data_IF_402749518855
#
_entry.id   IF_402749518855
#
_cell.length_a   1.000
_cell.length_b   1.000
_cell.length_c   1.000
_cell.angle_alpha   90.00
_cell.angle_beta   90.00
_cell.angle_gamma   90.00
#
_symmetry.space_group_name_H-M   'P 1'
#
loop_
_entity.id
_entity.type
_entity.pdbx_description
1 polymer ?
#
# COMPACT_ATOMS: atom_id res chain seq x y z
N UNK A 1 8.01 72.48 -29.08
CA UNK A 1 8.34 71.77 -27.12
C UNK A 1 6.95 70.71 -27.23
N UNK A 2 7.19 69.56 -28.08
CA UNK A 2 7.35 68.13 -27.32
C UNK A 2 6.47 68.03 -26.22
N UNK A 3 5.58 67.62 -25.80
CA UNK A 3 5.84 65.82 -25.96
C UNK A 3 4.64 64.95 -26.01
N UNK A 4 4.15 64.85 -27.31
CA UNK A 4 2.81 64.04 -27.45
C UNK A 4 3.02 62.98 -28.28
N UNK A 5 3.52 61.88 -28.12
CA UNK A 5 3.78 60.14 -28.78
C UNK A 5 4.65 59.88 -28.60
N UNK A 6 4.25 58.86 -27.53
CA UNK A 6 4.88 57.36 -27.29
C UNK A 6 3.87 56.42 -27.28
N UNK A 7 3.20 56.65 -27.62
CA UNK A 7 1.38 55.25 -28.01
C UNK A 7 2.81 54.29 -29.07
N UNK A 8 3.40 53.27 -27.61
CA UNK A 8 3.70 52.15 -28.45
C UNK A 8 3.10 52.01 -29.32
N UNK A 9 3.12 51.47 -30.86
CA UNK A 9 1.80 50.72 -31.69
C UNK A 9 3.01 49.28 -31.59
N UNK A 10 2.31 48.58 -30.47
CA UNK A 10 2.87 47.09 -30.94
C UNK A 10 2.69 46.74 -31.95
N UNK A 11 3.61 46.68 -33.06
CA UNK A 11 3.25 46.06 -34.21
C UNK A 11 3.18 44.54 -34.21
N UNK A 12 2.04 44.02 -35.54
CA UNK A 12 1.43 42.33 -35.10
C UNK A 12 2.77 41.86 -35.17
N UNK A 13 3.32 41.64 -35.85
CA UNK A 13 4.97 40.94 -35.97
C UNK A 13 6.07 41.10 -34.56
N UNK A 14 5.70 41.93 -33.77
CA UNK A 14 6.19 41.80 -32.37
C UNK A 14 5.87 41.38 -31.27
N UNK A 15 4.07 41.19 -31.67
CA UNK A 15 3.21 40.11 -30.90
C UNK A 15 3.34 38.62 -31.08
N UNK A 16 3.55 38.53 -32.74
CA UNK A 16 3.32 36.86 -33.01
C UNK A 16 5.33 36.51 -32.66
N UNK A 17 6.04 37.55 -32.71
CA UNK A 17 7.34 37.04 -31.65
C UNK A 17 7.59 37.00 -30.30
N UNK A 18 6.83 37.58 -29.75
CA UNK A 18 6.33 37.36 -28.31
C UNK A 18 5.37 36.15 -28.09
N UNK A 19 4.90 35.96 -28.81
CA UNK A 19 4.20 34.43 -28.44
C UNK A 19 4.96 33.24 -28.33
N UNK A 20 5.91 33.03 -30.05
CA UNK A 20 6.96 32.01 -30.31
C UNK A 20 7.58 32.15 -28.79
N UNK A 21 8.05 33.44 -28.27
CA UNK A 21 9.43 33.25 -27.41
C UNK A 21 8.85 32.86 -26.23
N UNK A 22 7.02 32.87 -25.83
CA UNK A 22 6.61 32.51 -24.55
C UNK A 22 6.40 31.18 -24.73
N UNK A 23 6.00 30.40 -25.97
CA UNK A 23 5.75 29.26 -26.06
C UNK A 23 7.10 28.17 -25.92
N UNK A 24 8.38 29.14 -26.65
CA UNK A 24 9.72 28.38 -26.48
C UNK A 24 9.92 28.41 -24.83
N UNK A 25 10.01 29.57 -24.39
CA UNK A 25 10.20 29.57 -22.40
C UNK A 25 9.20 28.31 -21.60
N UNK A 26 8.00 28.10 -22.24
CA UNK A 26 7.26 27.25 -21.66
C UNK A 26 7.48 25.75 -21.97
N UNK A 27 8.14 25.57 -22.93
CA UNK A 27 9.14 24.18 -23.15
C UNK A 27 10.07 24.08 -22.62
N UNK A 28 11.31 24.81 -22.12
CA UNK A 28 12.21 24.90 -21.22
C UNK A 28 12.04 24.54 -20.24
N UNK A 29 10.24 25.36 -19.56
CA UNK A 29 10.07 24.93 -17.90
C UNK A 29 9.79 23.74 -17.91
N UNK A 30 8.63 22.84 -18.88
CA UNK A 30 8.29 21.76 -18.91
C UNK A 30 9.51 20.59 -19.06
N UNK A 31 10.64 21.22 -19.63
CA UNK A 31 11.84 20.34 -19.91
C UNK A 31 12.25 19.71 -19.09
N UNK A 32 12.65 21.14 -18.13
CA UNK A 32 13.45 21.47 -16.59
C UNK A 32 12.65 20.46 -15.53
N UNK A 33 11.28 20.62 -15.69
CA UNK A 33 10.77 19.73 -14.32
C UNK A 33 10.30 18.11 -14.94
N UNK A 34 10.47 18.07 -16.25
CA UNK A 34 10.53 16.46 -16.95
C UNK A 34 11.81 15.96 -15.97
N UNK A 35 12.94 16.56 -16.05
CA UNK A 35 14.72 16.00 -16.59
C UNK A 35 14.67 16.09 -15.25
N UNK A 36 14.26 16.87 -14.03
CA UNK A 36 13.92 16.68 -13.24
C UNK A 36 13.46 15.44 -11.66
N UNK A 37 12.56 14.86 -12.10
CA UNK A 37 11.69 14.35 -12.04
C UNK A 37 11.98 12.83 -12.64
N UNK A 38 12.77 13.11 -13.30
CA UNK A 38 13.67 11.38 -14.07
C UNK A 38 14.59 11.15 -12.85
N UNK A 39 14.68 9.66 -13.04
CA UNK A 39 15.89 8.90 -11.65
C UNK A 39 17.17 9.21 -12.09
N UNK A 40 17.41 10.29 -12.71
CA UNK A 40 19.00 10.48 -12.81
C UNK A 40 19.30 12.34 -12.50
N UNK A 41 18.75 13.18 -12.06
CA UNK A 41 19.02 14.33 -11.98
C UNK A 41 20.14 14.96 -11.52
N UNK A 42 20.67 15.49 -12.19
CA UNK A 42 21.96 16.21 -11.61
C UNK A 42 21.90 17.34 -10.63
N UNK A 43 23.14 18.21 -9.96
CA UNK A 43 22.71 18.87 -8.81
C UNK A 43 22.76 20.02 -9.74
N UNK A 44 22.76 20.58 -11.20
CA UNK A 44 22.49 21.45 -12.01
C UNK A 44 21.09 21.10 -12.75
N UNK A 45 20.89 20.27 -12.49
CA UNK A 45 19.33 20.40 -12.73
C UNK A 45 18.53 21.00 -11.78
N UNK A 46 18.28 20.79 -10.27
CA UNK A 46 17.40 21.04 -8.96
C UNK A 46 17.38 22.81 -9.59
N UNK A 47 18.61 23.71 -9.49
CA UNK A 47 18.77 24.85 -9.74
C UNK A 47 17.91 25.74 -11.06
N UNK A 48 18.05 24.98 -12.36
CA UNK A 48 17.24 24.74 -13.15
C UNK A 48 15.58 25.12 -12.61
N UNK A 49 14.97 23.90 -12.25
CA UNK A 49 14.21 23.52 -11.53
C UNK A 49 13.44 24.71 -10.77
N UNK A 50 14.28 24.84 -9.88
CA UNK A 50 14.06 26.21 -8.79
C UNK A 50 13.46 27.69 -10.12
N UNK A 51 14.67 27.82 -10.89
CA UNK A 51 14.19 29.23 -11.62
C UNK A 51 13.42 28.92 -12.37
N UNK A 52 12.53 27.23 -12.96
CA UNK A 52 11.44 27.12 -13.69
C UNK A 52 10.72 27.41 -13.02
N UNK A 53 10.35 26.89 -11.75
CA UNK A 53 9.09 27.10 -10.79
C UNK A 53 9.12 28.50 -10.46
N UNK A 54 9.75 29.22 -10.10
CA UNK A 54 9.51 30.72 -9.64
C UNK A 54 9.36 31.34 -10.95
N UNK A 55 9.56 31.15 -11.94
CA UNK A 55 9.04 31.27 -13.89
C UNK A 55 7.69 31.22 -13.58
N UNK A 56 7.14 29.98 -13.13
CA UNK A 56 5.42 30.05 -13.23
C UNK A 56 5.12 30.18 -12.21
N UNK A 57 5.68 30.50 -10.81
CA UNK A 57 5.35 31.18 -9.82
C UNK A 57 4.45 32.94 -10.36
N UNK A 58 5.94 33.57 -11.11
CA UNK A 58 5.37 34.92 -11.81
C UNK A 58 4.52 35.05 -12.71
N UNK A 59 4.54 33.78 -13.72
CA UNK A 59 3.72 33.66 -14.70
C UNK A 59 2.31 33.26 -14.23
N UNK A 60 1.96 32.83 -13.09
CA UNK A 60 0.23 33.07 -12.92
C UNK A 60 -0.12 33.79 -12.24
N UNK A 61 1.04 34.49 -11.59
CA UNK A 61 0.73 35.89 -10.79
C UNK A 61 0.21 37.16 -11.65
N UNK A 62 1.14 37.06 -12.78
CA UNK A 62 0.62 38.19 -13.94
C UNK A 62 -0.57 37.63 -14.35
N UNK A 63 -0.98 35.85 -14.56
CA UNK A 63 -2.37 35.88 -15.48
C UNK A 63 -3.37 36.37 -14.12
N UNK A 64 -3.24 36.57 -12.79
CA UNK A 64 -4.03 37.01 -11.37
C UNK A 64 -4.65 38.44 -11.69
N UNK A 65 -3.35 39.21 -11.66
CA UNK A 65 -3.09 40.43 -12.09
C UNK A 65 -3.91 40.72 -13.58
N UNK A 66 -4.41 40.13 -14.55
CA UNK A 66 -4.77 40.46 -15.52
C UNK A 66 -6.78 40.14 -15.84
N UNK A 67 -6.55 39.60 -14.64
CA UNK A 67 -7.97 38.90 -14.66
C UNK A 67 -8.70 39.77 -13.34
N UNK A 68 -8.03 39.95 -12.69
CA UNK A 68 -8.61 41.40 -11.08
C UNK A 68 -8.87 42.58 -11.60
N UNK A 69 -8.53 43.18 -13.43
CA UNK A 69 -8.52 44.66 -14.11
C UNK A 69 -10.18 45.13 -13.96
N UNK A 70 -10.23 46.20 -13.90
CA UNK A 70 -11.49 46.43 -14.47
C UNK A 70 -11.89 46.56 -15.78
N UNK A 71 -13.16 46.54 -16.28
CA UNK A 71 -13.97 46.45 -17.32
C UNK A 71 -13.51 47.73 -18.12
N UNK A 72 -12.36 47.97 -19.13
CA UNK A 72 -12.08 49.13 -20.11
C UNK A 72 -10.47 49.48 -19.57
N UNK A 73 -9.65 48.74 -18.90
CA UNK A 73 -8.44 48.57 -19.08
C UNK A 73 -7.82 47.96 -20.47
N UNK A 74 -6.53 47.31 -20.68
CA UNK A 74 -5.63 47.53 -21.20
C UNK A 74 -5.73 45.79 -21.45
N UNK A 75 -6.39 44.87 -22.77
CA UNK A 75 -6.89 43.61 -22.76
C UNK A 75 -5.67 42.88 -22.43
N UNK A 76 -5.67 41.27 -21.74
CA UNK A 76 -4.21 40.63 -21.71
C UNK A 76 -4.20 40.14 -23.40
N UNK A 77 -3.19 39.99 -23.45
CA UNK A 77 -2.42 39.16 -25.17
C UNK A 77 -3.63 37.91 -25.15
N UNK A 78 -3.78 37.22 -26.01
CA UNK A 78 -4.95 36.31 -26.72
C UNK A 78 -4.50 34.74 -26.23
N UNK A 79 -3.42 35.23 -26.02
CA UNK A 79 -2.52 33.69 -25.77
C UNK A 79 -2.74 33.27 -23.71
N UNK A 80 -3.29 34.51 -23.28
CA UNK A 80 -3.42 34.51 -21.79
C UNK A 80 -4.66 34.54 -20.99
N UNK A 81 -5.10 33.47 -20.15
CA UNK A 81 -3.98 32.58 -18.83
C UNK A 81 -3.56 31.04 -19.61
N UNK A 82 -1.95 31.22 -18.88
CA UNK A 82 -1.54 30.12 -19.36
C UNK A 82 -2.15 28.70 -18.99
N UNK A 83 -2.59 29.49 -17.57
CA UNK A 83 -2.44 28.03 -16.58
C UNK A 83 -1.66 27.09 -16.18
N UNK A 84 -0.38 27.60 -16.34
CA UNK A 84 0.87 27.08 -16.04
C UNK A 84 0.87 25.88 -14.69
N UNK A 85 0.47 26.27 -13.51
CA UNK A 85 0.18 25.97 -12.85
C UNK A 85 -0.77 23.95 -13.06
N UNK A 86 -1.79 23.83 -13.55
CA UNK A 86 -2.23 23.16 -14.34
C UNK A 86 -1.67 21.96 -15.06
N UNK A 87 -1.00 22.87 -16.00
CA UNK A 87 -0.25 22.24 -17.02
C UNK A 87 0.91 21.54 -15.85
N UNK A 88 1.44 22.02 -15.44
CA UNK A 88 2.86 21.36 -14.03
C UNK A 88 2.06 20.48 -13.84
N UNK A 89 0.49 20.22 -12.88
CA UNK A 89 0.42 19.23 -12.11
C UNK A 89 0.00 17.93 -13.23
N UNK A 90 -0.66 18.11 -14.24
CA UNK A 90 -0.70 17.32 -15.28
C UNK A 90 0.10 17.10 -16.00
N UNK A 91 1.73 17.17 -16.27
CA UNK A 91 2.87 16.71 -16.42
C UNK A 91 3.16 15.83 -15.41
N UNK A 92 3.03 16.31 -14.25
CA UNK A 92 3.56 15.14 -12.97
C UNK A 92 3.23 14.34 -12.96
N UNK A 93 1.12 14.50 -13.34
CA UNK A 93 0.68 13.21 -13.47
C UNK A 93 1.18 12.13 -14.02
N UNK A 94 1.43 12.88 -15.88
CA UNK A 94 1.56 11.93 -16.85
C UNK A 94 3.36 11.12 -16.64
N UNK A 95 3.91 11.96 -16.26
CA UNK A 95 5.23 11.36 -15.60
C UNK A 95 5.03 10.40 -14.38
N UNK A 96 4.18 10.31 -13.09
CA UNK A 96 3.75 9.27 -12.63
C UNK A 96 2.94 7.96 -13.00
N UNK A 97 2.56 7.91 -14.28
CA UNK A 97 1.65 7.21 -14.92
C UNK A 97 2.73 6.49 -16.03
N UNK A 98 3.49 7.11 -16.52
CA UNK A 98 4.77 6.09 -17.25
C UNK A 98 5.46 5.57 -16.08
N UNK A 99 6.03 5.83 -15.12
CA UNK A 99 6.48 5.08 -14.07
C UNK A 99 6.41 4.17 -13.03
N UNK A 100 5.29 4.12 -13.15
CA UNK A 100 4.24 3.21 -12.78
C UNK A 100 4.30 2.18 -13.33
N UNK A 101 4.03 2.04 -14.76
CA UNK A 101 3.62 1.24 -16.19
C UNK A 101 5.44 0.98 -15.82
N UNK A 102 6.44 1.67 -16.44
CA UNK A 102 7.30 1.14 -16.95
C UNK A 102 8.34 0.32 -15.56
N UNK A 103 8.08 0.38 -14.54
CA UNK A 103 7.91 -0.08 -13.17
C UNK A 103 7.01 -2.12 -13.13
N UNK A 104 6.34 -2.08 -14.26
CA UNK A 104 5.78 -3.33 -14.60
C UNK A 104 6.35 -4.20 -15.54
N UNK A 105 7.57 -3.43 -16.65
CA UNK A 105 7.70 -3.63 -17.57
C UNK A 105 9.40 -4.04 -17.64
N UNK A 106 9.94 -3.37 -16.61
CA UNK A 106 11.39 -3.26 -17.18
C UNK A 106 12.15 -4.21 -16.51
N UNK A 107 11.62 -5.54 -16.53
CA UNK A 107 13.09 -6.46 -14.98
C UNK A 107 12.70 -7.58 -15.67
N UNK A 108 12.13 -7.76 -16.93
CA UNK A 108 12.02 -9.11 -17.57
C UNK A 108 13.56 -9.33 -18.20
N UNK A 109 14.48 -8.56 -18.13
CA UNK A 109 15.86 -8.93 -18.73
C UNK A 109 17.20 -8.07 -18.00
N UNK A 110 17.16 -8.59 -17.05
CA UNK A 110 18.17 -8.53 -15.68
C UNK A 110 18.49 -9.04 -14.61
N UNK A 111 18.92 -10.25 -14.65
CA UNK A 111 18.83 -10.84 -13.44
C UNK A 111 19.91 -11.00 -12.06
N UNK A 112 18.95 -11.17 -10.92
CA UNK A 112 19.62 -10.85 -9.75
C UNK A 112 19.21 -9.80 -9.05
N UNK A 113 17.72 -9.57 -8.34
CA UNK A 113 17.42 -9.19 -6.82
C UNK A 113 16.07 -9.99 -6.39
N UNK A 114 16.48 -9.49 -5.46
CA UNK A 114 15.36 -10.40 -4.23
C UNK A 114 14.20 -10.60 -4.56
N UNK A 115 13.64 -10.07 -5.91
CA UNK A 115 11.94 -9.92 -6.30
C UNK A 115 12.01 -11.84 -7.14
N UNK A 116 12.76 -12.04 -7.39
CA UNK A 116 12.93 -13.36 -7.75
C UNK A 116 12.19 -14.39 -6.45
N UNK A 117 12.10 -14.22 -5.24
CA UNK A 117 11.33 -14.87 -4.57
C UNK A 117 9.58 -14.77 -4.27
N UNK A 118 9.48 -14.02 -5.35
CA UNK A 118 7.91 -14.14 -5.28
C UNK A 118 7.28 -14.67 -6.50
N UNK A 119 6.24 -15.60 -5.63
CA UNK A 119 5.74 -16.91 -6.32
C UNK A 119 5.09 -16.34 -7.47
N UNK A 120 4.18 -15.58 -7.46
CA UNK A 120 3.59 -14.63 -8.65
C UNK A 120 3.87 -13.45 -9.29
N UNK A 121 3.39 -13.65 -10.60
CA UNK A 121 3.41 -12.22 -11.40
C UNK A 121 3.13 -10.81 -10.53
N UNK A 122 1.53 -11.24 -9.73
CA UNK A 122 1.09 -10.30 -9.34
C UNK A 122 2.00 -9.73 -8.24
N UNK A 123 2.57 -10.56 -7.26
CA UNK A 123 3.18 -10.10 -6.19
C UNK A 123 4.51 -9.12 -6.69
N UNK A 124 5.09 -10.04 -7.81
CA UNK A 124 6.47 -9.05 -8.41
C UNK A 124 5.68 -7.72 -9.12
N UNK A 125 4.56 -7.36 -9.87
CA UNK A 125 3.92 -6.28 -10.20
C UNK A 125 3.71 -5.27 -8.86
N UNK A 126 3.26 -5.39 -8.03
CA UNK A 126 2.70 -4.92 -6.52
C UNK A 126 4.22 -4.55 -6.15
N UNK A 127 4.86 -5.18 -5.88
CA UNK A 127 6.25 -5.18 -5.67
C UNK A 127 6.67 -3.86 -6.22
N UNK A 128 7.07 -4.42 -7.30
CA UNK A 128 7.80 -2.96 -8.08
C UNK A 128 7.50 -1.88 -8.05
N UNK A 129 5.52 -1.89 -8.32
CA UNK A 129 5.16 -0.24 -8.36
C UNK A 129 5.53 0.10 -6.82
N UNK A 130 5.02 -0.43 -5.41
CA UNK A 130 5.17 -0.13 -4.44
C UNK A 130 6.57 0.11 -4.44
N UNK A 131 7.64 -0.14 -4.61
CA UNK A 131 9.85 0.14 -4.73
C UNK A 131 9.29 1.49 -5.53
N UNK A 132 9.08 1.54 -6.81
CA UNK A 132 9.46 2.61 -7.61
C UNK A 132 8.46 4.02 -7.11
N UNK A 133 6.70 3.87 -6.27
CA UNK A 133 6.24 4.49 -5.47
C UNK A 133 7.21 4.99 -4.56
N UNK A 134 7.61 4.47 -3.82
CA UNK A 134 8.33 4.70 -2.76
C UNK A 134 9.44 5.76 -2.64
N UNK A 135 10.32 5.05 -3.70
CA UNK A 135 11.78 5.79 -4.18
C UNK A 135 11.47 7.14 -4.57
N UNK A 136 10.45 6.84 -5.57
CA UNK A 136 9.94 8.61 -6.39
C UNK A 136 9.70 9.44 -4.60
N UNK A 137 8.68 9.09 -4.26
CA UNK A 137 8.23 9.75 -2.99
C UNK A 137 8.94 10.44 -2.15
N UNK A 138 10.09 9.26 -1.65
CA UNK A 138 11.28 9.84 -0.77
C UNK A 138 11.85 10.87 -1.32
N UNK A 139 12.24 10.53 -2.83
CA UNK A 139 13.25 11.37 -3.88
C UNK A 139 12.48 12.94 -3.35
N UNK A 140 11.50 13.08 -4.01
CA UNK A 140 10.75 14.15 -4.14
C UNK A 140 11.02 15.20 -2.48
N UNK A 141 10.72 14.49 -1.94
CA UNK A 141 10.71 14.46 -0.23
C UNK A 141 12.28 15.61 0.20
N UNK A 142 12.91 14.35 -0.29
CA UNK A 142 14.40 15.15 -0.33
C UNK A 142 15.35 15.94 -0.77
N UNK A 143 14.80 16.18 -1.99
CA UNK A 143 16.03 16.80 -2.90
C UNK A 143 14.80 17.92 -3.91
N UNK A 144 13.68 17.18 -4.32
CA UNK A 144 12.90 18.74 -4.67
C UNK A 144 12.24 19.54 -4.50
N UNK A 145 11.72 19.08 -3.22
CA UNK A 145 10.77 19.70 -1.91
C UNK A 145 10.96 20.99 -2.14
N UNK A 146 12.32 21.61 -1.84
CA UNK A 146 13.16 22.84 -1.04
C UNK A 146 13.43 23.69 -3.10
N UNK A 147 12.92 22.93 -4.14
CA UNK A 147 13.05 23.65 -5.05
C UNK A 147 11.61 24.55 -5.48
N UNK A 148 10.10 24.19 -4.58
CA UNK A 148 8.81 24.46 -4.80
C UNK A 148 8.72 25.65 -3.55
N UNK A 149 7.88 26.56 -3.75
CA UNK A 149 6.97 27.48 -3.26
C UNK A 149 6.36 26.35 -2.30
N UNK A 150 6.10 27.00 -1.03
CA UNK A 150 5.15 26.27 0.15
C UNK A 150 3.80 26.13 -0.21
N UNK A 151 3.32 27.06 -0.99
CA UNK A 151 1.76 26.89 -1.83
C UNK A 151 1.53 25.79 -2.84
N UNK A 152 2.74 25.25 -3.78
CA UNK A 152 2.71 24.22 -4.99
C UNK A 152 2.07 22.89 -3.85
N UNK A 153 2.71 23.10 -2.40
CA UNK A 153 1.87 21.24 -1.67
C UNK A 153 2.66 20.00 -2.49
N UNK A 154 4.20 20.54 -3.12
CA UNK A 154 4.82 19.59 -4.25
C UNK A 154 4.59 18.19 -3.72
N UNK A 155 5.12 17.77 -2.56
CA UNK A 155 5.10 16.48 -1.50
C UNK A 155 3.76 16.05 -1.85
N UNK A 156 2.54 16.54 -1.38
CA UNK A 156 1.43 15.90 -1.05
C UNK A 156 0.71 15.83 -2.84
N UNK A 157 1.08 17.15 -4.03
CA UNK A 157 0.39 16.64 -4.35
C UNK A 157 1.11 15.02 -5.54
N UNK A 158 2.36 15.24 -5.27
CA UNK A 158 2.88 13.86 -5.95
C UNK A 158 2.99 12.89 -4.98
N UNK A 159 2.58 12.34 -3.78
CA UNK A 159 2.13 11.49 -3.59
C UNK A 159 0.35 10.95 -3.78
N UNK A 160 0.12 12.26 -3.74
CA UNK A 160 -1.74 11.84 -4.11
C UNK A 160 -1.75 11.28 -6.05
N UNK A 161 -0.90 11.50 -6.74
CA UNK A 161 -0.84 10.61 -8.09
C UNK A 161 -0.39 9.55 -7.88
N UNK A 162 0.80 9.21 -7.13
CA UNK A 162 1.09 7.80 -6.69
C UNK A 162 -0.13 7.04 -5.68
N UNK A 163 -0.55 7.65 -5.02
CA UNK A 163 -1.58 6.50 -4.49
C UNK A 163 -2.78 6.54 -5.53
N UNK A 164 -3.24 7.38 -5.85
CA UNK A 164 -4.25 6.91 -7.02
C UNK A 164 -3.86 6.23 -8.01
N UNK A 165 -2.84 6.13 -8.71
CA UNK A 165 -3.00 4.82 -9.66
C UNK A 165 -2.40 3.97 -9.13
N UNK A 166 -1.48 3.63 -7.83
CA UNK A 166 -1.49 2.02 -7.19
C UNK A 166 -3.02 1.46 -6.13
N UNK A 167 -3.16 2.53 -6.18
CA UNK A 167 -5.05 2.48 -5.61
C UNK A 167 -5.76 1.88 -6.57
N UNK A 168 -5.84 2.45 -7.53
CA UNK A 168 -6.45 1.47 -8.51
C UNK A 168 -6.11 0.60 -9.31
N UNK A 169 -4.92 0.36 -9.44
CA UNK A 169 -4.26 -0.80 -10.00
C UNK A 169 -4.61 -2.45 -8.35
N UNK A 170 -4.43 -2.08 -7.10
CA UNK A 170 -4.39 -2.60 -6.12
C UNK A 170 -6.80 -2.79 -6.20
N UNK A 171 -7.15 -2.05 -6.57
CA UNK A 171 -8.74 -2.36 -6.88
C UNK A 171 -8.68 -3.06 -8.18
N UNK A 172 -8.37 -3.20 -8.99
CA UNK A 172 -8.59 -3.96 -10.47
C UNK A 172 -7.91 -5.38 -9.85
N UNK A 173 -6.63 -5.18 -9.38
CA UNK A 173 -6.20 -7.00 -8.57
C UNK A 173 -6.90 -7.67 -7.70
N UNK A 174 -8.00 -6.71 -6.82
CA UNK A 174 -8.75 -7.37 -5.66
C UNK A 174 -10.04 -7.75 -6.69
N UNK A 175 -10.73 -7.08 -7.58
CA UNK A 175 -11.65 -7.75 -8.34
C UNK A 175 -11.04 -8.99 -9.36
N UNK A 176 -10.38 -9.07 -9.59
CA UNK A 176 -9.48 -10.30 -10.87
C UNK A 176 -10.18 -11.73 -9.94
N UNK A 177 -10.16 -11.55 -8.77
CA UNK A 177 -10.53 -13.19 -8.27
C UNK A 177 -9.18 -13.30 -7.99
N UNK A 178 -8.51 -13.29 -6.33
CA UNK A 178 -7.24 -13.88 -6.00
C UNK A 178 -7.01 -14.86 -5.71
N UNK A 179 -6.07 -16.04 -6.03
CA UNK A 179 -5.51 -17.09 -4.92
C UNK A 179 -5.27 -16.30 -3.44
N UNK A 180 -5.23 -17.50 -2.95
CA UNK A 180 -4.90 -17.19 -1.30
C UNK A 180 -3.64 -16.40 -1.14
N UNK A 181 -2.46 -17.00 -1.80
CA UNK A 181 -1.21 -16.28 -1.37
C UNK A 181 -1.19 -14.81 -1.98
N UNK A 182 -1.61 -14.64 -2.87
CA UNK A 182 -1.83 -13.24 -3.36
C UNK A 182 -3.02 -12.33 -2.59
N UNK A 183 -4.27 -13.22 -2.46
CA UNK A 183 -5.08 -11.81 -1.37
C UNK A 183 -4.25 -11.83 -0.10
N UNK A 184 -3.43 -12.21 0.59
CA UNK A 184 -2.45 -12.29 1.57
C UNK A 184 -1.11 -11.18 1.41
N UNK A 185 -0.68 -10.94 0.15
CA UNK A 185 0.19 -10.48 -0.25
C UNK A 185 -0.66 -8.95 -0.03
N UNK A 186 -1.89 -8.81 -1.20
CA UNK A 186 -2.52 -7.56 -1.21
C UNK A 186 -3.00 -6.79 0.03
N UNK A 187 -3.48 -8.04 0.95
CA UNK A 187 -3.69 -7.01 2.56
C UNK A 187 -2.69 -6.87 3.00
N UNK A 188 -0.96 -7.19 2.95
CA UNK A 188 -0.40 -7.27 3.83
C UNK A 188 0.31 -5.85 3.11
N UNK A 189 0.26 -5.41 1.89
CA UNK A 189 0.34 -4.32 1.38
C UNK A 189 -0.38 -3.01 1.59
N UNK A 190 -2.07 -3.23 1.72
CA UNK A 190 -2.81 -2.53 2.33
C UNK A 190 -2.60 -1.69 3.40
N UNK A 191 -2.35 -2.89 4.48
CA UNK A 191 -2.59 -2.79 5.76
C UNK A 191 -1.09 -2.50 6.58
N UNK A 192 -0.73 -3.27 5.79
CA UNK A 192 1.05 -2.55 6.77
C UNK A 192 1.82 -1.77 5.52
N UNK A 193 2.59 -2.40 4.47
CA UNK A 193 3.28 -1.37 3.89
C UNK A 193 3.21 -0.62 3.31
N UNK A 194 2.29 -0.15 2.88
CA UNK A 194 1.84 0.95 2.27
C UNK A 194 1.89 2.03 3.34
N UNK A 195 0.89 2.17 4.37
CA UNK A 195 0.56 2.76 5.31
C UNK A 195 1.96 2.80 6.48
N UNK A 196 2.61 2.21 7.20
CA UNK A 196 4.09 1.74 7.55
C UNK A 196 5.40 2.32 7.23
N UNK A 197 5.64 1.37 6.05
CA UNK A 197 6.90 2.03 5.27
C UNK A 197 7.02 2.70 4.56
N UNK A 198 6.10 3.35 3.91
CA UNK A 198 5.86 4.41 2.76
C UNK A 198 5.32 5.75 3.57
N UNK A 199 4.62 6.04 4.15
CA UNK A 199 3.65 6.63 4.77
C UNK A 199 4.43 7.48 6.09
N UNK A 200 4.75 6.34 6.40
CA UNK A 200 5.14 6.92 8.31
C UNK A 200 6.69 6.82 7.86
N UNK A 201 7.18 6.67 6.50
CA UNK A 201 8.84 7.06 6.32
C UNK A 201 8.91 9.05 7.01
N UNK A 202 10.20 8.90 7.82
CA UNK A 202 10.95 9.62 8.19
C UNK A 202 10.75 11.14 7.40
N UNK A 203 11.48 10.52 6.20
CA UNK A 203 11.88 11.76 5.32
C UNK A 203 10.59 12.44 4.59
N UNK A 204 8.87 12.14 5.03
CA UNK A 204 7.73 11.97 5.00
C UNK A 204 6.80 13.10 5.75
N UNK A 205 7.75 12.76 7.57
CA UNK A 205 7.05 13.51 8.43
C UNK A 205 6.96 14.80 8.35
N UNK A 206 5.72 15.44 8.58
CA UNK A 206 5.29 16.96 8.24
C UNK A 206 5.14 17.09 6.56
N UNK A 207 5.56 16.66 6.03
CA UNK A 207 5.58 17.13 4.53
C UNK A 207 3.85 16.52 3.71
N UNK A 208 3.75 15.62 4.35
CA UNK A 208 2.50 14.81 3.57
C UNK A 208 1.31 15.22 4.24
N UNK A 209 -0.13 15.13 3.88
CA UNK A 209 -1.38 14.84 4.81
C UNK A 209 -1.74 12.94 4.73
N UNK A 210 -1.30 12.66 5.52
CA UNK A 210 -2.16 11.49 5.86
C UNK A 210 -3.46 10.74 5.50
N UNK A 211 -3.94 12.13 6.07
CA UNK A 211 -5.14 11.54 5.98
C UNK A 211 -6.36 11.68 5.29
N UNK A 212 -5.82 12.77 4.19
CA UNK A 212 -6.38 13.05 3.13
C UNK A 212 -6.37 11.84 1.81
N UNK A 213 -5.37 11.20 2.07
CA UNK A 213 -4.87 10.00 1.17
C UNK A 213 -5.98 9.27 1.31
N UNK A 214 -6.38 8.59 2.67
CA UNK A 214 -7.50 7.57 2.85
C UNK A 214 -6.64 5.99 2.88
N UNK A 215 -7.52 4.95 2.27
CA UNK A 215 -6.97 3.69 2.22
C UNK A 215 -6.93 3.08 0.79
N UNK A 216 -5.90 2.38 0.43
CA UNK A 216 -5.74 2.09 -0.97
C UNK A 216 -6.78 1.59 -1.45
N UNK A 217 -7.72 1.01 -0.82
CA UNK A 217 -8.76 0.01 -1.02
C UNK A 217 -10.28 0.67 -0.71
N UNK A 218 -11.53 0.43 -1.32
CA UNK A 218 -12.70 0.82 -0.79
C UNK A 218 -12.60 0.15 0.07
N UNK A 219 -13.72 0.51 1.69
CA UNK A 219 -14.29 -0.54 2.59
C UNK A 219 -14.66 -1.67 1.67
N UNK A 220 -15.78 -1.51 1.20
CA UNK A 220 -15.87 -2.94 0.45
C UNK A 220 -15.33 -3.80 -0.05
N UNK A 221 -14.12 -3.75 -0.87
CA UNK A 221 -13.08 -4.01 -1.49
C UNK A 221 -12.45 -4.56 -0.07
N UNK A 222 -11.99 -4.06 0.78
CA UNK A 222 -11.04 -4.59 1.84
C UNK A 222 -11.89 -5.67 2.43
N UNK A 223 -12.93 -5.13 2.95
CA UNK A 223 -13.74 -6.29 3.83
C UNK A 223 -14.23 -7.61 2.89
N UNK A 224 -14.15 -7.64 1.66
CA UNK A 224 -14.42 -8.68 0.93
C UNK A 224 -12.76 -9.80 1.24
N UNK A 225 -12.20 -8.86 1.05
CA UNK A 225 -10.71 -10.15 1.12
C UNK A 225 -10.34 -10.25 2.18
N UNK A 226 -10.63 -9.83 3.49
CA UNK A 226 -10.21 -9.99 4.76
C UNK A 226 -11.16 -10.86 4.93
N UNK A 227 -12.50 -10.95 4.19
CA UNK A 227 -13.48 -12.25 4.39
C UNK A 227 -13.26 -13.31 3.98
N UNK A 228 -12.57 -12.67 2.71
CA UNK A 228 -11.80 -14.34 2.29
C UNK A 228 -10.67 -14.79 2.95
N UNK A 229 -9.95 -14.01 3.44
CA UNK A 229 -8.55 -14.53 4.46
C UNK A 229 -9.70 -15.27 5.24
N UNK A 230 -9.73 -14.57 6.39
CA UNK A 230 -10.49 -14.86 7.36
C UNK A 230 -11.29 -16.42 7.27
N UNK A 231 -12.29 -16.83 6.06
CA UNK A 231 -13.07 -17.62 6.00
C UNK A 231 -12.09 -19.02 5.59
N UNK A 232 -11.14 -18.67 4.91
CA UNK A 232 -9.77 -19.33 4.67
C UNK A 232 -8.53 -19.74 5.47
N UNK A 233 -8.71 -19.22 6.65
CA UNK A 233 -7.79 -19.20 7.50
C UNK A 233 -8.76 -19.89 9.08
N UNK A 234 -9.72 -19.98 8.77
CA UNK A 234 -10.42 -20.59 10.08
C UNK A 234 -10.53 -21.88 9.34
N UNK A 235 -11.44 -21.76 7.62
CA UNK A 235 -11.28 -23.52 7.43
C UNK A 235 -9.91 -24.29 7.96
N UNK A 236 -8.75 -23.61 7.44
CA UNK A 236 -7.40 -24.36 7.51
C UNK A 236 -7.51 -24.96 8.82
N UNK A 237 -7.83 -23.95 10.07
CA UNK A 237 -7.41 -24.05 11.55
C UNK A 237 -8.29 -25.18 11.59
N UNK A 238 -9.62 -25.71 11.41
CA UNK A 238 -10.48 -26.20 11.53
C UNK A 238 -9.91 -28.09 11.18
N UNK A 239 -9.69 -27.84 9.96
CA UNK A 239 -9.33 -28.80 9.35
C UNK A 239 -8.01 -29.55 10.05
N UNK A 240 -6.89 -28.78 10.76
CA UNK A 240 -5.98 -29.11 11.62
C UNK A 240 -6.54 -29.61 12.42
N UNK A 241 -7.59 -28.66 13.42
CA UNK A 241 -7.79 -29.53 14.66
C UNK A 241 -8.66 -30.67 14.71
N UNK A 242 -9.54 -30.80 13.53
CA UNK A 242 -10.07 -32.03 13.20
C UNK A 242 -8.80 -33.21 13.05
N UNK A 243 -8.00 -32.83 12.20
CA UNK A 243 -7.20 -34.21 12.05
C UNK A 243 -5.95 -34.29 13.32
N UNK A 244 -5.62 -32.95 14.27
CA UNK A 244 -5.04 -33.67 15.42
C UNK A 244 -5.79 -34.40 16.26
N UNK A 245 -7.19 -34.26 16.60
CA UNK A 245 -8.06 -35.10 17.28
C UNK A 245 -8.46 -36.51 17.13
N UNK A 246 -8.11 -36.84 15.46
CA UNK A 246 -8.48 -37.98 14.96
C UNK A 246 -7.01 -38.55 15.32
N UNK A 247 -6.11 -37.98 15.18
CA UNK A 247 -4.57 -38.70 15.37
C UNK A 247 -4.44 -39.49 16.83
N UNK A 248 -5.33 -38.33 17.81
CA UNK A 248 -5.45 -39.03 19.52
C UNK A 248 -6.00 -39.78 19.29
N UNK A 249 -7.41 -39.59 18.66
CA UNK A 249 -8.29 -41.04 18.96
C UNK A 249 -7.92 -42.25 18.78
N UNK A 250 -7.09 -42.12 17.04
CA UNK A 250 -6.53 -43.60 17.01
C UNK A 250 -5.77 -43.94 18.10
N UNK A 251 -4.77 -43.23 18.64
CA UNK A 251 -3.68 -43.45 19.42
C UNK A 251 -5.03 -44.06 20.65
N UNK A 252 -6.08 -43.33 21.43
CA UNK A 252 -6.58 -44.00 22.55
C UNK A 252 -7.14 -45.39 22.19
N UNK A 253 -7.33 -45.84 20.33
CA UNK A 253 -8.30 -47.02 20.38
C UNK A 253 -7.20 -47.96 20.17
N UNK A 254 -5.97 -47.96 19.36
CA UNK A 254 -5.04 -48.49 18.97
C UNK A 254 -4.49 -49.30 20.72
N UNK A 255 -5.17 -49.13 21.61
CA UNK A 255 -4.38 -49.44 23.00
C UNK A 255 -2.93 -48.82 23.67
N UNK A 256 -2.23 -47.91 22.59
CA UNK A 256 -1.27 -47.37 23.41
C UNK A 256 -1.94 -46.50 24.62
N UNK A 257 -0.55 -46.75 25.25
CA UNK A 257 -0.93 -45.67 26.49
C UNK A 257 0.02 -44.59 26.15
N UNK A 258 -0.27 -43.40 27.09
CA UNK A 258 0.26 -41.85 27.06
C UNK A 258 1.37 -41.94 27.47
N UNK A 259 2.18 -40.93 27.10
CA UNK A 259 3.47 -40.78 27.00
C UNK A 259 3.45 -40.02 28.85
N UNK A 260 4.55 -41.10 29.94
CA UNK A 260 5.04 -40.75 31.04
C UNK A 260 6.16 -39.57 31.27
N UNK A 261 5.59 -38.14 31.80
CA UNK A 261 6.81 -37.32 32.06
C UNK A 261 6.69 -37.02 33.54
N UNK A 262 8.00 -37.43 34.22
CA UNK A 262 8.42 -38.09 35.32
C UNK A 262 6.97 -38.43 36.09
N UNK A 263 6.40 -39.99 35.35
CA UNK A 263 5.62 -40.76 35.82
C UNK A 263 4.21 -39.97 35.73
N UNK A 264 4.26 -39.00 35.37
CA UNK A 264 2.42 -38.39 35.20
C UNK A 264 2.24 -38.60 33.67
N UNK A 265 0.98 -39.33 33.64
CA UNK A 265 0.41 -39.63 31.93
C UNK A 265 0.40 -37.99 31.60
N UNK A 266 0.74 -38.13 30.02
CA UNK A 266 0.71 -36.58 29.43
C UNK A 266 0.09 -36.97 28.11
N UNK A 267 -0.70 -35.86 27.73
CA UNK A 267 -1.17 -35.30 26.10
C UNK A 267 -1.07 -33.93 26.12
N UNK A 268 -0.34 -34.26 24.59
CA UNK A 268 0.12 -32.82 24.34
C UNK A 268 -1.07 -32.00 23.56
N UNK A 269 -2.42 -32.90 23.13
CA UNK A 269 -2.87 -31.99 22.14
C UNK A 269 -3.48 -30.78 23.24
N UNK A 270 -3.55 -30.46 24.18
CA UNK A 270 -4.38 -28.70 24.70
C UNK A 270 -2.91 -27.72 24.10
N UNK A 271 -1.85 -28.39 24.66
CA UNK A 271 -0.36 -27.57 24.22
C UNK A 271 -0.72 -27.09 22.86
N UNK A 272 -1.02 -28.17 21.46
CA UNK A 272 -0.62 -27.90 20.59
C UNK A 272 -1.76 -27.48 19.82
N UNK A 273 -2.97 -28.19 20.28
CA UNK A 273 -4.34 -26.69 19.75
C UNK A 273 -4.09 -25.28 20.55
N UNK A 274 -3.80 -25.14 21.44
CA UNK A 274 -3.38 -23.39 21.87
C UNK A 274 -2.47 -22.83 20.88
N UNK A 275 -0.88 -23.54 20.61
CA UNK A 275 -0.20 -23.40 20.27
C UNK A 275 -0.49 -22.89 18.75
N UNK A 276 -1.36 -23.30 17.64
CA UNK A 276 -1.78 -23.43 16.74
C UNK A 276 -2.75 -21.93 16.53
N UNK A 277 -3.56 -22.23 17.55
CA UNK A 277 -4.58 -20.91 17.65
C UNK A 277 -4.08 -19.65 17.79
N UNK A 278 -2.85 -19.71 18.95
CA UNK A 278 -2.45 -18.24 18.95
C UNK A 278 -1.37 -18.10 17.71
N UNK A 279 -1.11 -19.20 17.37
CA UNK A 279 0.12 -18.97 15.64
C UNK A 279 -1.04 -18.22 14.65
N UNK A 280 -2.29 -18.91 14.86
CA UNK A 280 -2.97 -18.75 13.41
C UNK A 280 -3.48 -16.92 13.94
N UNK A 281 -3.92 -16.22 15.02
CA UNK A 281 -4.38 -15.11 15.44
C UNK A 281 -3.18 -14.38 15.45
N UNK A 282 -2.27 -14.76 15.65
CA UNK A 282 -0.65 -13.55 15.20
C UNK A 282 -0.47 -13.11 13.90
N UNK A 283 -0.40 -14.29 12.96
CA UNK A 283 -0.18 -14.06 11.60
C UNK A 283 -1.76 -13.34 10.91
N UNK A 284 -2.89 -13.67 11.50
CA UNK A 284 -3.90 -13.13 11.16
C UNK A 284 -3.91 -11.28 11.28
N UNK A 285 -3.38 -11.44 12.68
CA UNK A 285 -2.97 -9.60 13.12
C UNK A 285 -2.43 -9.10 12.30
N UNK A 286 -0.92 -9.91 11.71
CA UNK A 286 0.04 -9.10 11.06
C UNK A 286 -0.69 -8.95 9.67
N UNK A 287 -1.38 -9.83 8.96
CA UNK A 287 -1.95 -9.52 7.34
C UNK A 287 -3.31 -8.42 7.33
N UNK A 288 -3.92 -8.65 8.61
CA UNK A 288 -5.26 -7.66 8.81
C UNK A 288 -4.76 -6.25 9.44
N UNK A 289 -3.71 -6.09 9.89
CA UNK A 289 -3.60 -4.49 10.49
C UNK A 289 -5.03 -4.77 11.88
N UNK A 290 -5.31 -5.94 12.30
CA UNK A 290 -6.47 -5.85 13.43
C UNK A 290 -6.50 -6.40 14.29
N UNK A 291 -6.29 -6.41 15.30
CA UNK A 291 -7.07 -7.65 16.50
C UNK A 291 -7.96 -7.95 16.73
N UNK A 292 -8.74 -7.26 16.39
CA UNK A 292 -10.63 -7.14 17.03
C UNK A 292 -10.87 -8.07 15.23
N UNK A 293 -10.18 -8.52 14.49
CA UNK A 293 -10.56 -9.14 13.38
C UNK A 293 -9.97 -10.36 13.58
N UNK A 294 -8.86 -10.19 13.74
CA UNK A 294 -8.08 -11.36 14.03
C UNK A 294 -8.48 -12.70 15.08
N UNK A 295 -9.12 -11.70 16.12
CA UNK A 295 -9.63 -12.84 17.48
C UNK A 295 -10.95 -13.69 16.78
N UNK A 296 -11.40 -13.65 15.47
CA UNK A 296 -12.32 -14.36 15.29
C UNK A 296 -12.16 -15.55 15.04
N UNK A 297 -10.48 -16.16 15.04
CA UNK A 297 -9.96 -17.37 14.68
C UNK A 297 -10.28 -18.29 16.01
N UNK A 298 -10.29 -17.81 17.42
CA UNK A 298 -10.69 -18.36 18.33
C UNK A 298 -12.18 -18.93 18.43
N UNK A 299 -13.21 -18.76 17.26
CA UNK A 299 -14.43 -19.39 17.57
C UNK A 299 -14.14 -20.74 16.82
N UNK A 300 -12.83 -21.23 16.45
CA UNK A 300 -12.67 -22.64 15.88
C UNK A 300 -12.43 -23.27 17.09
N UNK A 301 -12.21 -22.83 18.14
CA UNK A 301 -11.94 -23.68 19.88
C UNK A 301 -13.06 -24.03 19.97
N UNK A 302 -14.02 -23.49 19.76
CA UNK A 302 -15.96 -23.81 20.32
C UNK A 302 -16.14 -25.44 19.84
N UNK A 303 -15.71 -25.15 18.48
CA UNK A 303 -16.32 -26.55 17.49
C UNK A 303 -15.30 -27.64 18.31
N UNK A 304 -14.28 -27.24 17.76
CA UNK A 304 -12.77 -28.45 18.63
C UNK A 304 -13.37 -29.01 20.06
N UNK A 305 -13.45 -27.96 20.91
CA UNK A 305 -13.62 -28.46 22.29
C UNK A 305 -15.27 -29.42 21.93
N UNK A 306 -15.65 -28.75 21.71
CA UNK A 306 -17.22 -30.01 21.77
C UNK A 306 -17.04 -31.30 21.04
N UNK A 307 -16.16 -31.37 19.84
CA UNK A 307 -15.39 -32.60 19.42
C UNK A 307 -14.79 -33.11 20.45
N UNK A 308 -13.93 -32.88 20.52
CA UNK A 308 -13.02 -33.11 21.54
C UNK A 308 -13.63 -34.28 22.89
N UNK A 309 -14.79 -33.22 23.76
CA UNK A 309 -15.86 -33.74 24.73
C UNK A 309 -16.47 -34.99 24.13
N UNK A 310 -16.76 -35.02 22.93
CA UNK A 310 -17.53 -35.81 22.52
C UNK A 310 -17.10 -37.08 22.10
N UNK A 311 -15.83 -37.44 21.40
CA UNK A 311 -14.64 -38.38 21.58
C UNK A 311 -14.22 -38.78 22.61
N UNK A 312 -13.76 -38.20 23.66
CA UNK A 312 -13.62 -38.61 25.04
C UNK A 312 -14.79 -39.31 25.63
N UNK A 313 -15.83 -38.93 26.13
CA UNK A 313 -17.22 -39.04 26.34
C UNK A 313 -17.56 -40.76 26.31
N UNK A 314 -16.82 -40.85 24.67
CA UNK A 314 -17.59 -42.16 23.30
C UNK A 314 -16.10 -43.07 24.01
N UNK A 315 -15.16 -42.50 24.14
CA UNK A 315 -13.96 -43.73 24.31
C UNK A 315 -13.87 -44.26 25.72
N UNK A 316 -14.46 -43.28 26.93
CA UNK A 316 -15.12 -43.71 28.25
C UNK A 316 -15.70 -44.75 28.12
N UNK A 317 -16.87 -44.61 27.68
CA UNK A 317 -17.93 -46.14 27.56
C UNK A 317 -17.45 -47.14 26.85
N UNK A 318 -16.14 -47.23 26.28
CA UNK A 318 -15.95 -48.32 25.82
C UNK A 318 -14.67 -49.56 26.23
N UNK A 319 -14.52 -49.09 27.02
CA UNK A 319 -14.02 -49.63 28.78
C UNK A 319 -12.69 -50.75 28.21
N UNK A 320 -11.44 -50.35 28.25
CA UNK A 320 -10.19 -51.07 28.08
C UNK A 320 -9.33 -50.92 29.02
N UNK A 321 -8.16 -51.54 28.50
CA UNK A 321 -7.07 -51.72 29.75
C UNK A 321 -6.12 -50.40 29.82
N UNK A 322 -6.04 -49.79 28.85
CA UNK A 322 -5.45 -48.41 28.84
C UNK A 322 -6.40 -46.98 29.25
N UNK A 323 -7.63 -47.02 29.15
CA UNK A 323 -8.70 -46.23 29.85
C UNK A 323 -8.24 -45.17 31.05
N UNK A 324 -8.27 -45.56 32.50
CA UNK A 324 -7.04 -44.87 33.25
C UNK A 324 -6.36 -44.08 32.91
N UNK A 325 -5.07 -44.73 32.16
CA UNK A 325 -4.10 -43.99 31.56
C UNK A 325 -4.65 -42.65 30.53
N UNK A 326 -5.39 -42.63 29.95
CA UNK A 326 -5.77 -41.78 29.00
C UNK A 326 -6.70 -41.23 29.65
N UNK A 327 -7.77 -41.25 30.39
CA UNK A 327 -8.51 -40.36 31.04
C UNK A 327 -7.49 -39.58 31.80
N UNK A 328 -6.60 -40.17 32.83
CA UNK A 328 -5.75 -39.50 33.77
C UNK A 328 -5.11 -38.08 32.72
N UNK A 329 -4.03 -38.89 31.17
CA UNK A 329 -3.71 -37.52 30.61
C UNK A 329 -4.75 -36.37 29.84
N UNK A 330 -5.46 -36.60 30.06
CA UNK A 330 -6.60 -36.13 28.85
C UNK A 330 -7.21 -34.78 30.35
N UNK A 331 -7.20 -35.61 31.16
CA UNK A 331 -7.51 -34.42 32.45
C UNK A 331 -6.38 -32.95 32.61
N UNK A 332 -5.25 -33.48 32.25
CA UNK A 332 -4.11 -32.15 32.21
C UNK A 332 -4.50 -30.87 31.09
N UNK A 333 -4.60 -31.88 30.15
CA UNK A 333 -5.30 -31.32 29.22
C UNK A 333 -6.60 -29.99 29.12
N UNK A 334 -7.83 -30.83 29.73
CA UNK A 334 -8.71 -29.92 30.39
C UNK A 334 -8.62 -28.70 31.07
N UNK A 335 -7.40 -29.19 31.84
CA UNK A 335 -6.89 -27.89 32.92
C UNK A 335 -6.02 -27.13 31.98
N UNK A 336 -5.33 -27.50 31.08
CA UNK A 336 -4.88 -26.16 30.25
C UNK A 336 -5.76 -25.45 29.33
N UNK A 337 -6.66 -25.94 28.83
CA UNK A 337 -8.15 -25.26 28.03
C UNK A 337 -8.89 -24.39 28.98
N UNK A 338 -8.82 -24.41 30.34
CA UNK A 338 -9.70 -23.96 31.24
C UNK A 338 -8.66 -22.47 31.68
#
# INVERSE_FOLDING_TARGET
>A
MTIEGLVQVCNEDDKDTLQKDYETLLLHLWMAVHTTFSPTPSGEHLEILRSAVETITLLEEKDQQWEGRPEGSSEAPVWRPHQCRHTHDNLLEKMVDSQMRNATVEEDNISVSSVDNLSTSMKREVCRMGKRLKEDVLRVARDIRDCYPPDFDVCNLYVRLYHQKFSAKLTELARSGLDVDDCNYLLCWVNNYYPNDILKHKDLEGHINMESLGTLLSEKDLTTLEEQYLLQKESRVRTWFSKALSQEEEGWLSGKSPELIDGYCFCPLAIDIIQAVDGAIREARTILGSEAKAQRILCQLDSFLISYKSSLEEFVKRTGENTQAVVKANLVSIEQFR
#
